data_IF_140481984913
#
_entry.id   IF_140481984913
#
_cell.length_a   1.000
_cell.length_b   1.000
_cell.length_c   1.000
_cell.angle_alpha   90.00
_cell.angle_beta   90.00
_cell.angle_gamma   90.00
#
_symmetry.space_group_name_H-M   'P 1'
#
loop_
_entity.id
_entity.type
_entity.pdbx_description
1 polymer ?
#
# COMPACT_ATOMS: atom_id res chain seq x y z
N UNK A 1 0.63 26.91 28.38
CA UNK A 1 -0.92 26.11 27.47
C UNK A 1 0.29 25.92 26.06
N UNK A 2 0.36 24.71 25.45
CA UNK A 2 0.26 24.69 24.23
C UNK A 2 -1.05 24.27 23.56
N UNK A 3 -1.32 25.21 23.00
CA UNK A 3 -2.26 25.13 21.95
C UNK A 3 -2.00 24.25 20.84
N UNK A 4 -2.86 23.33 20.22
CA UNK A 4 -2.94 22.85 18.86
C UNK A 4 -2.32 21.61 18.98
N UNK A 5 -2.91 20.51 19.54
CA UNK A 5 -2.70 18.72 19.76
C UNK A 5 -3.19 18.96 17.82
N UNK A 6 -3.97 19.17 17.74
CA UNK A 6 -4.30 19.12 16.16
C UNK A 6 -3.65 18.51 14.71
N UNK A 7 -2.46 19.19 15.11
CA UNK A 7 -1.28 19.06 13.98
C UNK A 7 -0.56 18.16 14.03
N UNK A 8 -0.36 17.20 15.92
CA UNK A 8 0.09 15.95 16.24
C UNK A 8 -0.25 14.89 14.66
N UNK A 9 -1.26 15.14 14.73
CA UNK A 9 -2.14 13.89 14.62
C UNK A 9 -1.37 13.65 13.38
N UNK A 10 -0.38 14.09 12.08
CA UNK A 10 -0.51 14.19 10.76
C UNK A 10 0.87 13.81 10.94
N UNK A 11 1.79 14.03 11.69
CA UNK A 11 3.01 13.91 12.35
C UNK A 11 2.91 12.01 12.38
N UNK A 12 2.45 11.28 13.53
CA UNK A 12 1.73 9.93 13.88
C UNK A 12 1.37 9.55 12.73
N UNK A 13 0.24 10.14 12.21
CA UNK A 13 0.01 9.51 11.06
C UNK A 13 0.90 9.00 9.79
N UNK A 14 1.82 10.22 9.75
CA UNK A 14 2.72 10.17 8.67
C UNK A 14 4.04 9.03 8.97
N UNK A 15 3.82 9.27 10.13
CA UNK A 15 5.43 8.23 10.72
C UNK A 15 4.51 6.62 10.70
N UNK A 16 3.28 6.98 11.23
CA UNK A 16 2.78 5.36 10.89
C UNK A 16 2.79 4.86 9.11
N UNK A 17 2.51 5.67 8.96
CA UNK A 17 2.67 5.91 6.86
C UNK A 17 3.97 5.32 6.40
N UNK A 18 4.35 6.32 6.77
CA UNK A 18 6.24 6.26 6.75
C UNK A 18 6.57 5.02 7.10
N UNK A 19 5.99 4.50 8.27
CA UNK A 19 6.51 3.20 8.68
C UNK A 19 5.83 2.09 8.05
N UNK A 20 4.58 2.11 7.45
CA UNK A 20 4.09 1.29 6.31
C UNK A 20 4.43 1.18 5.38
N UNK A 21 5.62 2.16 4.45
CA UNK A 21 5.90 2.33 3.25
C UNK A 21 7.32 2.23 2.87
N UNK A 22 8.27 2.75 4.25
CA UNK A 22 9.95 2.53 3.67
C UNK A 22 10.76 1.90 4.02
N UNK A 23 10.10 0.22 3.40
CA UNK A 23 10.71 -0.82 3.96
C UNK A 23 10.81 -1.45 2.66
N UNK A 24 12.10 -1.05 2.26
CA UNK A 24 13.47 -1.64 1.79
C UNK A 24 12.36 -2.66 0.53
N UNK A 25 11.94 -1.74 -0.73
CA UNK A 25 11.45 -2.44 -1.66
C UNK A 25 12.75 -3.08 -2.85
N UNK A 26 13.23 -4.32 -2.24
CA UNK A 26 14.13 -5.39 -3.25
C UNK A 26 13.63 -6.25 -4.40
N UNK A 27 14.35 -5.79 -5.55
CA UNK A 27 14.08 -5.77 -6.83
C UNK A 27 13.40 -7.08 -7.27
N UNK A 28 12.26 -8.02 -6.40
CA UNK A 28 11.75 -9.19 -6.91
C UNK A 28 10.51 -9.88 -7.27
N UNK A 29 9.52 -9.14 -8.30
CA UNK A 29 8.40 -9.54 -8.77
C UNK A 29 7.12 -9.89 -7.59
N UNK A 30 7.42 -9.36 -6.16
CA UNK A 30 7.14 -9.27 -5.17
C UNK A 30 7.29 -8.68 -4.14
N UNK A 31 6.77 -7.43 -3.93
CA UNK A 31 7.76 -5.96 -2.89
C UNK A 31 7.05 -6.48 -1.66
N UNK A 32 8.18 -7.57 -1.00
CA UNK A 32 8.22 -7.06 0.76
C UNK A 32 8.65 -6.14 1.30
N UNK A 33 7.86 -5.46 2.48
CA UNK A 33 7.92 -4.17 3.25
C UNK A 33 8.25 -4.50 4.74
N UNK A 34 9.36 -4.48 5.73
CA UNK A 34 9.28 -4.87 6.84
C UNK A 34 10.05 -3.83 7.69
N UNK A 35 9.07 -3.89 8.89
CA UNK A 35 8.36 -2.78 10.25
C UNK A 35 7.51 -1.51 10.55
N UNK A 36 6.36 -2.82 10.60
CA UNK A 36 5.28 -1.98 11.67
C UNK A 36 4.31 -3.14 11.55
N UNK A 37 5.09 -4.52 11.90
CA UNK A 37 4.79 -6.10 12.16
C UNK A 37 3.69 -6.77 10.75
N UNK A 38 3.42 -5.29 9.93
CA UNK A 38 2.43 -5.67 9.23
C UNK A 38 2.70 -5.22 7.76
N UNK A 39 3.51 -6.36 6.55
CA UNK A 39 3.78 -6.14 5.48
C UNK A 39 2.50 -5.98 4.36
N UNK A 40 2.49 -4.86 4.20
CA UNK A 40 1.48 -3.89 3.19
C UNK A 40 2.26 -4.19 1.81
N UNK A 41 1.77 -4.67 0.56
CA UNK A 41 2.15 -4.53 -0.01
C UNK A 41 1.16 -3.84 -1.78
N UNK A 42 2.12 -2.52 -2.25
CA UNK A 42 1.37 -1.95 -3.34
C UNK A 42 1.70 -2.97 -4.64
N UNK A 43 0.35 -3.53 -4.60
CA UNK A 43 0.53 -4.20 -5.91
C UNK A 43 -0.92 -3.80 -7.52
N UNK A 44 0.54 -3.62 -8.42
CA UNK A 44 -0.40 -3.68 -9.45
C UNK A 44 -0.61 -4.56 -10.16
N UNK A 45 -2.01 -4.47 -10.45
CA UNK A 45 -2.55 -5.79 -11.45
C UNK A 45 -1.97 -5.27 -13.07
N UNK A 46 -2.21 -6.75 -14.18
CA UNK A 46 -2.23 -6.29 -15.63
C UNK A 46 -3.66 -5.35 -16.23
N UNK A 47 -4.23 -5.54 -15.15
CA UNK A 47 -5.27 -4.48 -15.70
C UNK A 47 -5.57 -2.87 -15.43
N UNK A 48 -4.15 -2.61 -14.64
CA UNK A 48 -3.97 -1.12 -14.39
C UNK A 48 -4.57 -0.60 -13.23
N UNK A 49 -5.03 -2.13 -12.08
CA UNK A 49 -5.17 -1.14 -10.98
C UNK A 49 -4.23 -1.15 -9.73
N UNK A 50 -4.57 -0.61 -8.94
CA UNK A 50 -3.53 -0.44 -7.26
C UNK A 50 -4.49 -1.26 -6.66
N UNK A 51 -3.90 -2.08 -5.67
CA UNK A 51 -4.78 -2.80 -4.46
C UNK A 51 -3.12 -2.53 -3.58
N UNK A 52 -3.67 -1.75 -2.54
CA UNK A 52 -2.89 -2.23 -1.27
C UNK A 52 -3.14 -3.76 -0.40
N UNK A 53 -2.29 -4.86 -0.17
CA UNK A 53 -2.43 -5.79 0.10
C UNK A 53 -1.66 -6.59 1.32
N UNK A 54 -1.94 -7.60 2.08
CA UNK A 54 -1.28 -8.70 2.83
C UNK A 54 -1.99 -10.05 2.62
N UNK A 55 -0.89 -10.94 2.08
CA UNK A 55 -1.41 -12.21 2.59
C UNK A 55 -1.04 -13.16 3.29
N UNK A 56 -1.86 -13.86 3.88
CA UNK A 56 -1.35 -14.61 5.13
C UNK A 56 -2.34 -16.14 5.14
N UNK A 57 -1.47 -17.10 5.33
CA UNK A 57 -1.85 -18.96 5.30
C UNK A 57 -3.83 -18.88 6.28
N UNK A 58 -3.06 -18.03 7.66
CA UNK A 58 -4.41 -18.24 8.42
C UNK A 58 -4.78 -16.94 8.23
N UNK A 59 -6.49 -17.34 8.87
CA UNK A 59 -7.68 -16.34 8.68
C UNK A 59 -7.30 -15.44 10.19
N UNK A 60 -6.48 -15.84 11.38
CA UNK A 60 -6.78 -15.51 12.31
C UNK A 60 -5.64 -14.06 12.17
N UNK A 61 -4.38 -14.12 11.98
CA UNK A 61 -3.20 -13.49 11.10
C UNK A 61 -3.71 -11.93 10.21
N UNK A 62 -4.82 -12.95 9.49
CA UNK A 62 -5.47 -11.75 8.32
C UNK A 62 -6.22 -11.04 9.12
N UNK A 63 -6.85 -11.15 9.57
CA UNK A 63 -8.02 -10.45 10.64
C UNK A 63 -7.42 -9.60 11.54
N UNK A 64 -6.25 -10.28 11.96
CA UNK A 64 -5.52 -8.79 12.82
C UNK A 64 -4.92 -7.63 12.47
N UNK A 65 -4.70 -8.14 10.77
CA UNK A 65 -3.88 -7.23 9.83
C UNK A 65 -4.85 -6.44 10.03
N UNK A 66 -6.46 -6.69 9.46
CA UNK A 66 -7.56 -6.11 9.01
C UNK A 66 -8.04 -4.98 10.34
N UNK A 67 -8.07 -5.50 11.72
CA UNK A 67 -8.27 -4.87 12.71
C UNK A 67 -7.18 -3.53 13.15
N UNK A 68 -6.00 -4.30 12.83
CA UNK A 68 -4.87 -2.64 13.46
C UNK A 68 -5.20 -1.96 11.70
N UNK A 69 -5.38 -1.96 10.73
CA UNK A 69 -5.98 -0.98 9.15
C UNK A 69 -6.58 0.16 10.17
N UNK A 70 -7.98 -0.85 10.69
CA UNK A 70 -9.44 -0.46 10.90
C UNK A 70 -8.53 0.88 12.29
N UNK A 71 -8.49 0.77 13.44
CA UNK A 71 -7.72 1.40 14.38
C UNK A 71 -6.50 2.65 13.72
N UNK A 72 -6.16 2.50 12.02
CA UNK A 72 -5.17 3.73 11.82
C UNK A 72 -6.15 4.14 10.87
N UNK A 73 -7.34 4.29 11.09
CA UNK A 73 -8.62 4.99 10.74
C UNK A 73 -8.79 4.57 8.98
N UNK A 74 -7.93 3.52 8.85
CA UNK A 74 -8.16 2.90 7.40
C UNK A 74 -9.20 1.76 6.80
N UNK A 75 -10.95 2.80 7.23
CA UNK A 75 -11.88 1.88 7.79
C UNK A 75 -12.36 0.75 6.31
N UNK A 76 -11.94 1.03 5.06
CA UNK A 76 -12.40 0.35 3.79
C UNK A 76 -11.24 -0.76 3.45
N UNK A 77 -10.07 -1.34 4.39
CA UNK A 77 -9.82 -1.91 4.08
C UNK A 77 -10.79 -3.47 4.79
N UNK A 78 -10.38 -4.28 3.84
CA UNK A 78 -11.57 -5.63 3.78
C UNK A 78 -10.72 -6.61 3.76
N UNK A 79 -11.41 -8.14 3.84
CA UNK A 79 -10.47 -9.47 4.21
C UNK A 79 -11.21 -9.95 2.98
N UNK A 80 -11.05 -10.97 2.45
CA UNK A 80 -11.54 -11.86 1.18
C UNK A 80 -10.14 -13.32 1.26
N UNK A 81 -10.52 -14.12 0.78
CA UNK A 81 -10.56 -15.68 0.64
C UNK A 81 -9.85 -15.99 -0.58
N UNK A 82 -8.68 -16.32 -0.76
CA UNK A 82 -8.30 -16.94 -2.38
C UNK A 82 -7.33 -17.95 -2.35
N UNK A 83 -7.55 -19.01 -3.01
CA UNK A 83 -6.93 -20.13 -3.21
C UNK A 83 -5.83 -20.42 -1.57
N UNK A 84 -7.07 -21.06 -0.90
CA UNK A 84 -6.47 -21.09 0.50
C UNK A 84 -6.06 -20.21 1.11
N UNK A 85 -5.89 -19.15 0.63
CA UNK A 85 -5.01 -17.78 1.53
C UNK A 85 -6.13 -16.87 1.98
N UNK A 86 -6.03 -16.06 3.23
CA UNK A 86 -6.39 -15.08 3.69
C UNK A 86 -5.55 -14.04 3.16
N UNK A 87 -6.26 -13.05 2.41
CA UNK A 87 -6.07 -11.37 2.54
C UNK A 87 -6.82 -10.10 2.55
N UNK A 88 -5.82 -9.12 3.22
CA UNK A 88 -6.96 -8.44 3.73
C UNK A 88 -5.97 -6.99 3.13
N UNK A 89 -6.71 -6.43 2.63
CA UNK A 89 -6.49 -5.84 0.96
C UNK A 89 -7.16 -4.22 1.11
N UNK A 90 -6.74 -3.43 0.42
CA UNK A 90 -7.33 -2.02 -0.01
C UNK A 90 -7.46 -1.45 -1.32
N UNK A 91 -8.98 -1.58 -2.21
CA UNK A 91 -8.82 -0.98 -3.33
C UNK A 91 -8.28 0.32 -3.49
N UNK A 92 -8.03 0.44 -5.10
CA UNK A 92 -7.92 1.24 -5.27
C UNK A 92 -8.80 2.94 -5.23
N UNK A 93 -10.63 2.55 -5.44
CA UNK A 93 -11.17 3.62 -5.00
C UNK A 93 -10.81 4.16 -3.31
N UNK A 94 -11.04 2.80 -2.96
CA UNK A 94 -10.41 3.27 -1.25
C UNK A 94 -9.31 3.90 -0.80
N UNK A 95 -8.35 3.55 -1.60
CA UNK A 95 -6.87 4.53 -1.18
C UNK A 95 -6.86 5.52 -1.54
N UNK A 96 -7.94 6.21 -2.90
CA UNK A 96 -8.01 7.72 -3.35
C UNK A 96 -8.47 7.96 -2.53
N UNK A 97 -9.63 8.03 -1.41
CA UNK A 97 -9.69 8.60 -0.52
C UNK A 97 -9.25 9.47 1.37
N UNK A 98 -7.65 8.70 0.79
CA UNK A 98 -6.86 8.87 1.92
C UNK A 98 -5.47 9.39 0.83
N UNK A 99 -5.86 10.64 1.03
CA UNK A 99 -4.66 11.64 0.10
C UNK A 99 -3.01 11.65 0.98
N UNK A 100 -2.49 11.18 2.02
CA UNK A 100 -1.82 10.75 2.62
C UNK A 100 -1.21 9.46 2.42
N UNK A 101 -1.93 8.32 2.10
CA UNK A 101 -1.76 7.19 1.22
C UNK A 101 -1.48 7.27 0.08
N UNK A 102 -1.80 8.03 -0.74
CA UNK A 102 -2.08 8.12 -2.58
C UNK A 102 -0.68 8.66 -2.68
N UNK A 103 0.04 9.49 -1.57
CA UNK A 103 1.11 10.40 -2.04
C UNK A 103 2.63 9.32 -1.63
N UNK A 104 2.03 8.22 -0.45
CA UNK A 104 2.88 6.95 -0.51
C UNK A 104 3.23 6.33 -1.31
N UNK A 105 1.93 5.57 -1.75
CA UNK A 105 2.04 4.85 -3.01
C UNK A 105 2.43 5.48 -4.23
N UNK A 106 2.30 6.59 -4.70
CA UNK A 106 3.26 7.74 -5.67
C UNK A 106 4.54 7.09 -5.59
N UNK A 107 5.23 7.71 -4.29
CA UNK A 107 6.70 7.36 -4.60
C UNK A 107 6.58 5.86 -4.73
N UNK A 108 6.26 5.04 -4.16
CA UNK A 108 6.19 3.30 -4.70
C UNK A 108 6.51 3.13 -5.85
N UNK A 109 5.04 3.29 -6.78
CA UNK A 109 5.17 3.56 -7.95
C UNK A 109 5.83 3.99 -9.01
N UNK A 110 6.41 5.53 -8.88
CA UNK A 110 7.94 6.20 -9.35
C UNK A 110 8.95 4.80 -8.94
N UNK A 111 9.25 4.35 -7.94
CA UNK A 111 10.17 3.22 -7.91
C UNK A 111 9.86 2.18 -8.84
N UNK A 112 8.78 1.76 -8.56
CA UNK A 112 8.84 0.26 -9.50
C UNK A 112 8.94 0.79 -11.20
N UNK A 113 8.01 1.94 -11.65
CA UNK A 113 8.00 2.43 -12.86
C UNK A 113 9.68 2.53 -12.92
N UNK A 114 10.74 3.32 -12.32
CA UNK A 114 12.02 3.53 -13.18
C UNK A 114 12.91 2.12 -12.77
N UNK A 115 12.55 1.00 -12.30
CA UNK A 115 12.63 -0.26 -12.21
C UNK A 115 12.53 -1.31 -13.31
N UNK A 116 11.16 -0.85 -13.87
CA UNK A 116 10.43 -1.43 -14.98
C UNK A 116 11.06 -1.10 -16.15
N UNK A 117 11.46 0.15 -16.24
CA UNK A 117 12.61 1.23 -17.49
C UNK A 117 13.91 0.47 -16.96
N UNK A 118 14.51 -0.06 -16.20
CA UNK A 118 15.91 -0.08 -16.42
C UNK A 118 15.87 -1.52 -16.77
N UNK A 119 15.02 -2.45 -16.23
CA UNK A 119 14.83 -4.17 -16.76
C UNK A 119 14.35 -3.96 -18.46
N UNK A 120 14.03 -3.06 -19.13
CA UNK A 120 13.46 -3.14 -20.78
C UNK A 120 11.80 -3.75 -20.44
N UNK A 121 10.76 -3.50 -19.40
CA UNK A 121 10.04 -4.04 -19.33
C UNK A 121 8.69 -3.49 -19.76
N UNK A 122 8.60 -3.06 -21.08
CA UNK A 122 7.83 -2.06 -21.35
C UNK A 122 6.66 -1.99 -20.99
N UNK A 123 5.78 -2.66 -21.62
CA UNK A 123 4.46 -2.97 -20.73
C UNK A 123 4.17 -3.19 -19.50
N UNK A 124 5.16 -2.92 -18.47
CA UNK A 124 5.00 -3.20 -17.19
C UNK A 124 4.61 -1.88 -16.72
N UNK A 125 6.03 -1.43 -17.82
CA UNK A 125 6.68 0.05 -17.21
C UNK A 125 4.73 0.93 -17.56
N UNK A 126 4.39 0.44 -19.29
CA UNK A 126 3.17 1.12 -19.30
C UNK A 126 2.19 1.31 -18.41
N UNK A 127 1.72 -0.31 -17.58
CA UNK A 127 0.75 -0.71 -16.79
C UNK A 127 1.35 0.47 -15.67
N UNK A 128 2.52 0.58 -15.26
CA UNK A 128 2.45 1.44 -14.02
C UNK A 128 2.34 2.75 -14.31
N UNK A 129 2.53 3.46 -15.41
CA UNK A 129 2.50 4.88 -15.87
C UNK A 129 0.69 5.41 -15.66
N UNK A 130 -0.18 4.27 -16.49
CA UNK A 130 -1.01 3.99 -16.43
C UNK A 130 -2.30 4.43 -14.93
N UNK A 131 -1.76 3.75 -14.01
CA UNK A 131 -2.04 3.56 -12.69
C UNK A 131 -1.87 5.10 -11.94
N UNK A 132 -0.61 5.77 -12.12
CA UNK A 132 0.06 6.81 -11.57
C UNK A 132 -0.46 7.84 -12.24
N UNK A 133 -0.87 8.24 -13.22
CA UNK A 133 -2.02 8.93 -14.06
C UNK A 133 -3.23 8.92 -13.28
N UNK A 134 -3.59 7.83 -13.10
CA UNK A 134 -4.94 7.31 -12.17
C UNK A 134 -5.10 8.02 -11.13
N UNK A 135 -3.71 7.64 -9.97
CA UNK A 135 -3.71 8.54 -8.69
C UNK A 135 -3.57 9.84 -8.82
N UNK A 136 -3.29 10.40 -9.96
CA UNK A 136 -2.51 11.53 -9.74
C UNK A 136 -1.26 11.58 -9.15
N UNK A 137 -0.51 10.73 -9.51
CA UNK A 137 1.04 11.12 -9.16
C UNK A 137 2.07 11.30 -10.60
#
# INVERSE_FOLDING_TARGET
MIEDWGKLLDAEKLRQLLALVNMNVKPLDRSLVDEVDVKLIVYVDNSGYVKLRTVRMDYGGAMSILERLKRTSYNGAELTKWSGRCMAYMSMNEIEKYQDLVVEICKVLKRMCRKAMSKGRTRRMITITSVMTNLNC
#
